data_IF_563230079463
#
_entry.id   IF_563230079463
#
_cell.length_a   1.000
_cell.length_b   1.000
_cell.length_c   1.000
_cell.angle_alpha   90.00
_cell.angle_beta   90.00
_cell.angle_gamma   90.00
#
_symmetry.space_group_name_H-M   'P 1'
#
loop_
_entity.id
_entity.type
_entity.pdbx_description
1 polymer ?
#
# COMPACT_ATOMS: atom_id res chain seq x y z
N UNK A 1 -23.93 23.84 18.80
CA UNK A 1 -23.88 23.32 18.47
C UNK A 1 -23.64 22.58 18.25
N UNK A 2 -23.52 22.21 17.68
CA UNK A 2 -23.54 21.28 17.12
C UNK A 2 -23.88 20.20 17.63
N UNK A 3 -24.33 20.98 17.94
CA UNK A 3 -24.48 20.41 18.80
C UNK A 3 -25.48 19.71 18.81
N UNK A 4 -25.98 19.13 18.47
CA UNK A 4 -26.77 17.92 18.76
C UNK A 4 -26.57 16.63 19.27
N UNK A 5 -24.66 16.86 19.95
CA UNK A 5 -24.02 15.47 20.28
C UNK A 5 -23.80 14.73 19.63
N UNK A 6 -23.75 14.92 17.98
CA UNK A 6 -23.47 13.48 17.04
C UNK A 6 -22.96 14.39 16.76
N UNK A 7 -21.04 13.39 16.55
CA UNK A 7 -19.73 13.35 16.26
C UNK A 7 -19.92 13.52 14.44
N UNK A 8 -19.34 14.12 13.95
CA UNK A 8 -19.48 14.21 12.35
C UNK A 8 -18.16 13.06 12.45
N UNK A 9 -18.12 12.49 11.26
CA UNK A 9 -16.71 11.93 10.20
C UNK A 9 -16.13 13.12 9.57
N UNK A 10 -15.16 12.49 10.24
CA UNK A 10 -13.92 13.84 9.70
C UNK A 10 -13.59 13.13 7.93
N UNK A 11 -13.29 13.73 6.76
CA UNK A 11 -13.46 13.35 5.81
C UNK A 11 -11.04 12.54 5.39
N UNK A 12 -11.72 11.77 4.38
CA UNK A 12 -10.49 10.83 4.55
C UNK A 12 -9.47 10.22 5.18
N UNK A 13 -9.10 8.92 4.87
CA UNK A 13 -7.72 7.91 5.50
C UNK A 13 -6.69 8.68 6.20
N UNK A 14 -6.58 8.65 7.15
CA UNK A 14 -5.62 9.42 7.54
C UNK A 14 -3.66 8.15 7.21
N UNK A 15 -4.44 7.12 7.71
CA UNK A 15 -3.30 6.04 7.45
C UNK A 15 -3.38 4.87 6.95
N UNK A 16 -3.10 4.02 6.31
CA UNK A 16 -3.19 2.58 6.10
C UNK A 16 -2.08 1.90 6.45
N UNK A 17 -2.45 1.03 7.35
CA UNK A 17 -1.03 0.11 7.58
C UNK A 17 -1.52 -1.13 7.32
N UNK A 18 0.07 -1.57 6.42
CA UNK A 18 0.16 -3.23 6.31
C UNK A 18 0.83 -3.72 6.80
N UNK A 19 0.87 -5.09 6.96
CA UNK A 19 1.33 -5.88 8.20
C UNK A 19 2.55 -6.59 7.18
N UNK A 20 3.80 -6.93 7.63
CA UNK A 20 4.81 -6.85 6.89
C UNK A 20 5.46 -8.11 7.78
N UNK A 21 6.17 -9.16 7.25
CA UNK A 21 6.84 -9.92 7.97
C UNK A 21 8.54 -9.43 7.97
N UNK A 22 8.91 -9.26 6.47
CA UNK A 22 10.38 -8.14 6.64
C UNK A 22 10.52 -6.91 6.47
N UNK A 23 10.43 -6.04 7.37
CA UNK A 23 9.96 -5.08 7.29
C UNK A 23 10.97 -4.15 6.68
N UNK A 24 12.78 -4.55 6.64
CA UNK A 24 13.78 -4.50 6.00
C UNK A 24 13.60 -4.19 4.01
N UNK A 25 13.16 -5.65 3.85
CA UNK A 25 12.62 -6.12 2.72
C UNK A 25 11.74 -5.02 1.94
N UNK A 26 10.59 -4.77 2.70
CA UNK A 26 9.64 -4.05 2.45
C UNK A 26 9.61 -2.29 2.41
N UNK A 27 10.67 -1.96 3.34
CA UNK A 27 10.98 -0.75 3.13
C UNK A 27 11.53 -0.39 1.91
N UNK A 28 12.55 -1.16 1.74
CA UNK A 28 13.64 -1.21 0.28
C UNK A 28 12.80 -1.47 -0.91
N UNK A 29 11.57 -2.02 -0.78
CA UNK A 29 10.60 -1.97 -1.85
C UNK A 29 10.14 -0.93 -1.97
N UNK A 30 9.87 -0.22 -1.39
CA UNK A 30 8.39 0.91 -1.25
C UNK A 30 9.36 2.26 -1.72
N UNK A 31 10.43 2.24 -0.85
CA UNK A 31 11.80 3.22 -1.58
C UNK A 31 12.35 2.43 -3.23
N UNK A 32 12.26 1.85 -3.43
CA UNK A 32 12.74 1.67 -5.21
C UNK A 32 11.03 1.69 -6.06
N UNK A 33 10.50 1.20 -5.79
CA UNK A 33 9.33 1.14 -6.79
C UNK A 33 8.66 2.43 -6.93
N UNK A 34 8.20 2.82 -5.82
CA UNK A 34 7.58 4.33 -5.41
C UNK A 34 8.57 5.75 -5.67
N UNK A 35 9.78 5.38 -5.58
CA UNK A 35 10.93 6.66 -5.31
C UNK A 35 10.06 7.38 -4.15
N UNK A 36 9.75 7.45 -3.30
CA UNK A 36 10.01 7.96 -1.98
C UNK A 36 10.46 7.39 -0.77
N UNK A 37 10.42 8.80 0.23
CA UNK A 37 11.58 8.64 1.34
C UNK A 37 10.52 8.17 2.46
N UNK A 38 11.40 7.54 3.17
CA UNK A 38 10.75 7.18 4.91
C UNK A 38 10.45 8.58 5.48
N UNK A 39 9.24 8.91 5.76
CA UNK A 39 9.08 9.79 6.71
C UNK A 39 9.57 9.57 7.78
N UNK A 40 8.82 8.78 8.51
CA UNK A 40 9.53 8.33 9.59
C UNK A 40 9.36 7.05 10.01
N UNK A 41 10.19 6.57 10.74
CA UNK A 41 10.43 5.08 11.56
C UNK A 41 11.13 4.59 12.80
N UNK A 42 11.00 3.41 12.91
CA UNK A 42 11.70 2.66 14.38
C UNK A 42 11.94 1.37 13.89
N UNK A 43 12.29 0.57 14.17
CA UNK A 43 12.40 -0.65 14.19
C UNK A 43 11.40 -1.66 14.08
N UNK A 44 9.94 -1.56 14.14
CA UNK A 44 8.93 -2.20 14.02
C UNK A 44 8.66 -1.35 12.95
N UNK A 45 8.32 0.07 12.21
CA UNK A 45 7.56 0.54 11.40
C UNK A 45 8.46 1.61 10.82
N UNK A 46 7.80 1.60 9.06
CA UNK A 46 8.02 2.53 8.07
C UNK A 46 7.03 3.15 7.45
N UNK A 47 6.94 4.40 7.72
CA UNK A 47 5.84 5.17 7.25
C UNK A 47 6.08 6.27 5.97
N UNK A 48 5.50 5.81 5.08
CA UNK A 48 5.79 6.43 3.77
C UNK A 48 4.48 7.57 3.67
N UNK A 49 4.71 8.72 2.89
CA UNK A 49 3.34 9.36 2.39
C UNK A 49 2.79 9.28 0.94
N UNK A 50 1.72 8.86 0.83
CA UNK A 50 1.26 8.70 -0.59
C UNK A 50 0.06 10.54 -1.01
N UNK A 51 0.31 11.52 -1.24
CA UNK A 51 -0.19 12.00 -1.25
C UNK A 51 -0.94 12.45 0.45
N UNK A 52 -2.47 13.00 0.53
CA UNK A 52 -2.24 12.87 2.27
C UNK A 52 -2.41 11.86 2.70
N UNK A 53 -2.47 10.70 2.51
CA UNK A 53 -2.91 9.00 3.22
C UNK A 53 -1.22 8.72 3.26
N UNK A 54 -1.02 8.42 4.64
CA UNK A 54 0.10 8.04 5.08
C UNK A 54 0.19 6.31 4.88
N UNK A 55 1.07 5.75 4.43
CA UNK A 55 1.44 4.04 4.86
C UNK A 55 2.22 3.99 5.35
N UNK A 56 1.78 3.42 6.47
CA UNK A 56 2.37 2.40 7.63
C UNK A 56 2.90 0.94 7.47
N UNK A 57 4.43 0.67 7.26
CA UNK A 57 5.09 -0.47 7.07
C UNK A 57 5.14 -1.59 8.75
N UNK A 58 4.17 -1.90 9.09
CA UNK A 58 4.41 -2.66 10.74
C UNK A 58 4.61 -4.39 10.69
N UNK A 59 5.41 -4.17 11.32
CA UNK A 59 5.83 -5.70 11.41
C UNK A 59 5.05 -6.46 12.16
N UNK A 60 4.44 -7.39 11.75
CA UNK A 60 3.33 -8.68 12.07
C UNK A 60 3.72 -8.50 13.95
N UNK A 61 4.78 -8.56 14.22
CA UNK A 61 5.08 -8.73 16.25
C UNK A 61 4.40 -7.57 16.50
N UNK A 62 4.40 -6.95 16.01
CA UNK A 62 4.49 -5.65 16.35
C UNK A 62 2.63 -5.30 16.40
N UNK A 63 2.00 -5.57 14.92
CA UNK A 63 0.83 -5.59 14.72
C UNK A 63 0.05 -6.08 16.27
N UNK A 64 0.34 -7.27 16.03
CA UNK A 64 -0.50 -8.20 17.16
C UNK A 64 -1.14 -7.63 18.41
N UNK A 65 0.43 -6.66 18.78
CA UNK A 65 -0.51 -5.96 20.28
C UNK A 65 -0.98 -4.94 19.65
N UNK A 66 -1.34 -4.77 18.42
CA UNK A 66 -2.20 -3.37 18.06
C UNK A 66 -3.49 -3.58 17.52
N UNK A 67 -4.02 -4.66 17.10
CA UNK A 67 -5.03 -5.00 17.00
C UNK A 67 -5.63 -6.07 17.80
N UNK A 68 -4.93 -6.62 18.82
CA UNK A 68 -5.28 -7.87 19.88
C UNK A 68 -6.85 -7.29 20.62
N UNK A 69 -7.52 -8.75 20.40
CA UNK A 69 -7.41 -9.43 19.86
C UNK A 69 -7.45 -10.56 18.86
N UNK A 70 -7.68 -9.25 17.74
CA UNK A 70 -7.50 -9.97 16.01
C UNK A 70 -6.52 -10.52 15.82
N UNK A 71 -6.03 -11.54 15.05
CA UNK A 71 -5.04 -12.08 14.69
C UNK A 71 -4.40 -11.38 13.58
N UNK A 72 -3.35 -11.47 13.02
CA UNK A 72 -2.77 -10.74 11.70
C UNK A 72 -2.96 -12.48 10.67
N UNK A 73 -3.35 -12.10 9.79
CA UNK A 73 -3.49 -13.43 8.49
C UNK A 73 -2.06 -14.04 8.40
N UNK A 74 -1.85 -14.79 8.11
CA UNK A 74 -0.36 -14.82 7.63
C UNK A 74 -0.09 -14.82 6.08
N UNK A 75 0.93 -14.15 5.22
CA UNK A 75 0.99 -14.03 3.94
C UNK A 75 0.75 -15.39 3.06
N UNK A 76 0.89 -16.19 3.49
CA UNK A 76 0.78 -17.52 2.69
C UNK A 76 -1.16 -17.72 2.79
N UNK A 77 -1.88 -17.07 3.37
CA UNK A 77 -3.16 -16.99 3.19
C UNK A 77 -3.49 -16.41 1.97
N UNK A 78 -3.03 -15.81 0.98
CA UNK A 78 -3.69 -15.23 -0.27
C UNK A 78 -3.18 -13.60 -0.24
N UNK A 79 -3.90 -13.14 -0.72
CA UNK A 79 -3.44 -11.70 -1.40
C UNK A 79 -4.69 -10.66 -0.33
N UNK A 80 -4.25 -10.39 0.91
CA UNK A 80 -5.13 -9.46 1.83
C UNK A 80 -5.63 -8.32 1.50
N UNK A 81 -5.29 -7.50 0.27
CA UNK A 81 -5.50 -6.21 0.00
C UNK A 81 -5.44 -5.74 -0.98
N UNK A 82 -5.77 -5.22 -2.10
CA UNK A 82 -5.52 -4.14 -3.16
C UNK A 82 -5.71 -2.76 -2.93
N UNK A 83 -4.29 -2.28 -3.14
CA UNK A 83 -4.42 -0.69 -3.06
C UNK A 83 -4.24 -0.07 -4.89
N UNK A 84 -5.09 1.10 -5.19
CA UNK A 84 -5.13 1.60 -6.31
C UNK A 84 -4.66 3.03 -6.40
N UNK A 85 -3.45 3.22 -7.69
CA UNK A 85 -2.83 4.99 -7.45
C UNK A 85 -3.58 4.91 -8.83
N UNK A 86 -3.86 6.29 -9.19
CA UNK A 86 -4.43 7.09 -10.88
C UNK A 86 -3.11 7.70 -10.66
N UNK A 87 -2.75 7.21 -12.40
CA UNK A 87 -1.48 7.35 -13.05
C UNK A 87 -2.17 7.96 -14.18
N UNK A 88 -1.26 8.95 -15.58
CA UNK A 88 -1.73 9.93 -16.26
C UNK A 88 -1.27 8.50 -17.51
N UNK A 89 -0.25 7.53 -17.31
CA UNK A 89 -0.12 6.76 -18.41
C UNK A 89 0.03 5.22 -17.97
N UNK A 90 -0.59 4.25 -17.95
CA UNK A 90 -0.16 3.30 -17.53
C UNK A 90 1.13 1.97 -17.92
N UNK A 91 0.77 2.08 -19.14
CA UNK A 91 1.94 1.96 -19.97
C UNK A 91 3.41 2.47 -19.79
N UNK A 92 3.39 3.49 -19.83
CA UNK A 92 4.63 4.94 -19.05
C UNK A 92 5.14 4.30 -17.60
N UNK A 93 4.22 3.90 -16.86
CA UNK A 93 4.52 3.65 -15.57
C UNK A 93 4.82 2.27 -15.99
N UNK A 94 4.45 1.23 -16.55
CA UNK A 94 5.06 -0.03 -16.26
C UNK A 94 6.12 0.13 -16.99
N UNK A 95 7.03 0.57 -17.83
CA UNK A 95 8.21 0.53 -18.58
C UNK A 95 9.06 1.39 -16.84
N UNK A 96 8.14 2.31 -16.24
CA UNK A 96 9.52 2.88 -15.28
C UNK A 96 9.63 1.56 -14.09
N UNK A 97 8.01 0.98 -13.99
CA UNK A 97 8.85 0.02 -12.79
C UNK A 97 9.36 -1.56 -13.28
N UNK A 98 9.54 -1.19 -14.41
CA UNK A 98 10.34 -2.09 -14.82
C UNK A 98 12.19 -1.67 -15.02
N UNK A 99 12.19 -0.63 -15.05
CA UNK A 99 13.69 0.30 -14.61
C UNK A 99 13.74 -0.03 -13.27
N UNK A 100 13.02 -0.21 -12.46
CA UNK A 100 13.30 0.25 -11.04
C UNK A 100 13.15 -1.68 -10.50
N UNK A 101 13.20 -2.03 -11.27
CA UNK A 101 13.52 -3.67 -11.15
C UNK A 101 12.10 -3.94 -10.74
N UNK A 102 10.75 -3.89 -10.65
CA UNK A 102 9.57 -3.90 -10.14
C UNK A 102 8.71 -5.18 -11.27
N UNK A 103 8.60 -6.37 -10.99
CA UNK A 103 8.46 -7.28 -12.20
C UNK A 103 6.33 -7.10 -11.64
N UNK A 104 5.86 -6.97 -13.06
CA UNK A 104 4.49 -6.69 -12.77
C UNK A 104 3.57 -8.37 -12.10
N UNK A 105 2.54 -8.25 -11.62
CA UNK A 105 1.73 -9.38 -11.62
C UNK A 105 0.88 -9.72 -12.72
N UNK A 106 -0.12 -8.35 -13.45
CA UNK A 106 -0.56 -8.66 -14.62
C UNK A 106 -0.52 -7.13 -14.95
N UNK A 107 -1.08 -7.15 -16.30
CA UNK A 107 -1.44 -6.15 -16.94
C UNK A 107 0.08 -5.88 -17.65
N UNK A 108 -0.05 -4.28 -18.76
CA UNK A 108 -1.28 -3.59 -18.80
C UNK A 108 -2.29 -4.39 -19.49
N UNK A 109 -3.90 -3.97 -19.11
CA UNK A 109 -4.58 -4.54 -19.61
C UNK A 109 -6.34 -3.59 -19.81
N UNK A 110 -6.79 -3.82 -20.91
CA UNK A 110 -8.13 -2.74 -21.08
C UNK A 110 -9.02 -3.50 -20.51
N UNK A 111 -10.02 -3.01 -18.93
CA UNK A 111 -10.87 -3.84 -18.30
C UNK A 111 -11.83 -3.33 -18.79
N UNK A 112 -13.01 -4.42 -18.80
CA UNK A 112 -14.17 -4.01 -20.10
C UNK A 112 -15.07 -2.67 -19.37
N UNK A 113 -15.05 -2.68 -17.75
CA UNK A 113 -15.18 -1.07 -17.55
C UNK A 113 -14.70 -0.16 -17.99
N UNK A 114 -13.79 0.43 -18.61
CA UNK A 114 -13.23 1.33 -19.40
C UNK A 114 -11.76 1.87 -18.33
N UNK A 115 -11.19 1.32 -17.90
CA UNK A 115 -9.78 1.26 -17.42
C UNK A 115 -9.04 0.58 -17.71
N UNK A 116 -8.03 1.31 -17.55
CA UNK A 116 -6.96 0.64 -18.45
C UNK A 116 -5.31 0.31 -17.09
N UNK A 117 -5.15 -1.24 -16.46
CA UNK A 117 -4.97 -1.62 -15.33
C UNK A 117 -3.32 -2.04 -15.00
N UNK A 118 -2.53 -2.20 -14.63
CA UNK A 118 -1.82 -3.22 -13.81
C UNK A 118 -1.50 -2.65 -12.66
N UNK A 119 -0.82 -4.49 -12.29
CA UNK A 119 -0.70 -4.16 -11.03
C UNK A 119 0.74 -5.10 -10.68
N UNK A 120 1.23 -4.99 -9.31
CA UNK A 120 2.49 -5.80 -8.67
C UNK A 120 2.51 -5.86 -7.19
N UNK A 121 3.32 -6.81 -6.80
CA UNK A 121 3.01 -7.23 -5.54
C UNK A 121 4.30 -6.45 -4.49
N UNK A 122 4.25 -6.38 -3.38
CA UNK A 122 5.10 -5.79 -2.42
C UNK A 122 5.63 -7.17 -1.81
N UNK A 123 6.60 -7.12 -1.12
CA UNK A 123 7.49 -8.45 -0.10
C UNK A 123 6.41 -8.81 0.88
N UNK A 124 5.45 -8.07 1.15
CA UNK A 124 4.26 -8.61 2.00
C UNK A 124 3.05 -9.30 1.25
N UNK A 125 3.25 -9.64 0.18
CA UNK A 125 1.93 -9.94 -0.53
C UNK A 125 0.95 -8.79 -0.80
N UNK A 126 1.29 -7.67 -0.69
CA UNK A 126 -0.15 -6.36 -0.68
C UNK A 126 -0.10 -6.46 -2.22
N UNK A 127 -1.14 -6.44 -2.74
CA UNK A 127 -1.11 -5.85 -4.38
C UNK A 127 -1.40 -4.13 -4.56
N UNK A 128 -0.31 -3.44 -5.33
CA UNK A 128 -0.55 -2.55 -5.72
C UNK A 128 -1.26 -2.31 -7.39
N UNK A 129 -2.10 -1.64 -7.83
CA UNK A 129 -2.26 -1.50 -8.86
C UNK A 129 -2.47 0.11 -8.58
N UNK A 130 -2.37 0.05 -10.84
CA UNK A 130 -1.81 1.52 -11.58
C UNK A 130 -3.22 1.24 -12.16
N UNK A 131 -3.92 2.60 -12.50
CA UNK A 131 -5.20 2.78 -13.19
C UNK A 131 -4.81 4.09 -13.73
N UNK A 132 -5.77 3.57 -15.12
CA UNK A 132 -6.32 5.45 -15.79
C UNK A 132 -7.52 5.34 -16.57
#
# INVERSE_FOLDING_TARGET
MAGSGVAAWPGGIGAITLFVEDLGAATQFYERAFGLSVQFGDEDSAVFRFGDTLVNLLRTTAAEELIAPATVARRDAGSRLQLTIQVDDVDAMCLELARRGVPLLNGPIDRPWGVRTASFVDPGGHIWEIAH
#
